data_IF_998103454716
#
_entry.id   IF_998103454716
#
_cell.length_a   1.000
_cell.length_b   1.000
_cell.length_c   1.000
_cell.angle_alpha   90.00
_cell.angle_beta   90.00
_cell.angle_gamma   90.00
#
_symmetry.space_group_name_H-M   'P 1'
#
loop_
_entity.id
_entity.type
_entity.pdbx_description
1 polymer ?
#
# COMPACT_ATOMS: atom_id res chain seq x y z
N UNK A 1 8.62 -31.00 -3.83
CA UNK A 1 8.14 -30.36 -2.46
C UNK A 1 6.50 -29.90 -2.86
N UNK A 2 5.69 -29.83 -2.16
CA UNK A 2 4.57 -29.37 -2.88
C UNK A 2 4.35 -28.08 -2.29
N UNK A 3 3.99 -26.67 -3.54
CA UNK A 3 4.25 -25.76 -3.86
C UNK A 3 2.92 -25.22 -3.01
N UNK A 4 3.89 -24.25 -2.17
CA UNK A 4 3.08 -23.71 -1.01
C UNK A 4 1.88 -22.54 -1.41
N UNK A 5 0.20 -22.62 -1.16
CA UNK A 5 -0.66 -21.26 -1.98
C UNK A 5 -0.94 -20.81 -0.49
N UNK A 6 -0.35 -19.40 -0.65
CA UNK A 6 -0.50 -17.99 0.27
C UNK A 6 -2.02 -17.84 0.76
N UNK A 7 -2.70 -18.05 -0.92
CA UNK A 7 -4.25 -17.49 -0.62
C UNK A 7 -5.25 -18.35 0.05
N UNK A 8 -4.51 -19.85 0.22
CA UNK A 8 -5.36 -20.86 1.01
C UNK A 8 -5.25 -20.88 2.84
N UNK A 9 -4.56 -19.49 2.73
CA UNK A 9 -4.10 -19.53 4.54
C UNK A 9 -4.95 -18.35 4.96
N UNK A 10 -5.88 -17.85 4.37
CA UNK A 10 -6.47 -16.67 4.40
C UNK A 10 -7.88 -16.37 4.67
N UNK A 11 -8.62 -15.88 5.49
CA UNK A 11 -10.23 -16.23 5.35
C UNK A 11 -10.69 -15.22 4.19
N UNK A 12 -9.88 -14.04 4.38
CA UNK A 12 -10.32 -12.21 3.38
C UNK A 12 -9.05 -12.38 2.85
N UNK A 13 -8.63 -11.73 1.44
CA UNK A 13 -7.45 -11.34 0.81
C UNK A 13 -7.18 -9.94 0.73
N UNK A 14 -5.92 -9.45 0.59
CA UNK A 14 -5.98 -8.03 0.76
C UNK A 14 -6.89 -6.65 1.32
N UNK A 15 -6.98 -5.60 0.84
CA UNK A 15 -7.87 -4.99 1.13
C UNK A 15 -9.24 -5.39 1.54
N UNK A 16 -9.55 -6.28 1.55
CA UNK A 16 -10.96 -7.41 1.86
C UNK A 16 -10.53 -7.92 3.18
N UNK A 17 -9.56 -7.70 4.26
CA UNK A 17 -9.28 -7.65 5.24
C UNK A 17 -9.17 -6.45 5.89
N UNK A 18 -10.06 -5.52 5.81
CA UNK A 18 -9.72 -3.92 6.46
C UNK A 18 -11.37 -4.33 7.20
N UNK A 19 -11.07 -3.51 8.33
CA UNK A 19 -11.97 -3.24 8.97
C UNK A 19 -14.02 -2.19 8.00
N UNK A 20 -14.88 -2.53 8.18
CA UNK A 20 -15.76 -2.00 7.26
C UNK A 20 -15.47 -0.14 7.79
N UNK A 21 -15.57 0.30 7.22
CA UNK A 21 -15.24 2.08 7.64
C UNK A 21 -15.81 2.60 8.10
N UNK A 22 -17.25 2.18 8.47
CA UNK A 22 -18.09 2.75 9.52
C UNK A 22 -17.88 2.39 10.64
N UNK A 23 -17.67 0.73 10.75
CA UNK A 23 -17.37 0.53 12.30
C UNK A 23 -15.93 0.78 12.38
N UNK A 24 -14.71 1.03 12.11
CA UNK A 24 -13.62 1.70 12.36
C UNK A 24 -14.19 3.10 12.93
N UNK A 25 -14.42 4.37 12.11
CA UNK A 25 -14.91 5.70 12.38
C UNK A 25 -15.86 5.82 13.68
N UNK A 26 -16.48 4.71 14.27
CA UNK A 26 -17.16 4.94 15.24
C UNK A 26 -16.29 4.20 16.66
N UNK A 27 -15.27 4.01 16.12
CA UNK A 27 -13.95 3.81 17.29
C UNK A 27 -13.65 4.77 17.44
N UNK A 28 -12.99 5.23 16.07
CA UNK A 28 -11.90 6.62 16.29
C UNK A 28 -12.34 7.93 16.75
N UNK A 29 -14.16 8.15 16.21
CA UNK A 29 -14.57 9.51 16.37
C UNK A 29 -14.70 9.41 17.84
N UNK A 30 -14.73 8.09 18.69
CA UNK A 30 -14.68 7.70 20.76
C UNK A 30 -13.40 8.23 20.93
N UNK A 31 -12.39 8.59 20.46
CA UNK A 31 -11.05 8.68 20.93
C UNK A 31 -10.91 10.08 21.17
N UNK A 32 -10.18 10.70 22.10
CA UNK A 32 -9.82 12.01 22.34
C UNK A 32 -8.71 12.58 21.22
N UNK A 33 -9.20 13.96 20.44
CA UNK A 33 -8.28 14.00 19.65
C UNK A 33 -7.14 14.68 19.97
N UNK A 34 -6.01 14.03 19.26
CA UNK A 34 -4.71 14.84 19.21
C UNK A 34 -4.26 15.79 18.50
N UNK A 35 -3.90 17.05 18.77
CA UNK A 35 -3.58 18.41 17.71
C UNK A 35 -2.41 18.24 17.80
N UNK A 36 -1.33 18.39 16.99
CA UNK A 36 -0.13 19.05 17.13
C UNK A 36 -0.04 20.25 15.39
N UNK A 37 0.76 21.67 15.69
CA UNK A 37 0.78 22.76 14.59
C UNK A 37 1.87 22.20 13.60
N UNK A 38 2.09 21.28 13.83
CA UNK A 38 3.41 20.46 12.67
C UNK A 38 2.31 19.27 12.00
N UNK A 39 1.16 18.79 12.26
CA UNK A 39 0.30 17.80 11.36
C UNK A 39 -0.61 18.63 10.48
N UNK A 40 0.09 18.89 8.95
CA UNK A 40 -0.88 19.85 8.41
C UNK A 40 -2.15 19.10 7.56
N UNK A 41 -2.20 17.74 7.85
CA UNK A 41 -3.08 16.77 7.60
C UNK A 41 -3.10 14.93 8.15
N UNK A 42 -3.85 14.80 8.49
CA UNK A 42 -3.87 13.70 9.25
C UNK A 42 -5.17 13.00 9.28
N UNK A 43 -5.56 12.34 10.19
CA UNK A 43 -6.63 11.45 9.72
C UNK A 43 -7.99 12.11 10.03
N UNK A 44 -8.56 13.13 10.51
CA UNK A 44 -9.20 14.60 10.00
C UNK A 44 -10.32 14.62 8.41
N UNK A 45 -8.83 14.72 8.06
CA UNK A 45 -9.42 15.12 6.54
C UNK A 45 -9.32 13.80 5.53
N UNK A 46 -9.11 12.62 6.24
CA UNK A 46 -9.42 11.19 5.37
C UNK A 46 -8.33 11.01 4.04
N UNK A 47 -7.23 11.70 3.90
CA UNK A 47 -6.30 11.17 2.80
C UNK A 47 -6.07 10.05 3.25
N UNK A 48 -4.60 10.21 1.97
CA UNK A 48 -4.19 8.66 1.90
C UNK A 48 -2.89 8.44 2.57
N UNK A 49 -2.36 9.67 2.82
CA UNK A 49 -1.07 9.75 3.93
C UNK A 49 -1.07 10.44 4.75
N UNK A 50 -0.45 10.62 5.76
CA UNK A 50 -0.47 12.28 6.27
C UNK A 50 0.52 12.53 6.46
N UNK A 51 0.38 14.48 6.48
CA UNK A 51 1.37 15.08 5.85
C UNK A 51 1.95 15.99 7.28
N UNK A 52 3.42 15.95 7.21
CA UNK A 52 3.89 16.71 8.89
C UNK A 52 5.04 17.21 8.42
N UNK A 53 4.89 18.87 9.09
CA UNK A 53 6.16 19.63 8.86
C UNK A 53 7.79 19.11 9.12
N UNK A 54 8.48 19.71 8.58
CA UNK A 54 9.83 19.47 9.02
C UNK A 54 10.06 20.48 10.08
N UNK A 55 10.45 20.82 10.84
CA UNK A 55 10.66 21.94 11.63
C UNK A 55 12.53 23.05 10.81
N UNK A 56 13.10 21.88 10.29
CA UNK A 56 14.22 22.50 9.72
C UNK A 56 13.87 23.40 7.97
N UNK A 57 12.49 22.97 7.53
CA UNK A 57 12.72 23.02 6.18
C UNK A 57 10.82 23.94 5.76
N UNK A 58 11.29 24.67 5.38
CA UNK A 58 9.97 26.13 5.15
C UNK A 58 9.48 25.17 3.72
N UNK A 59 9.64 24.60 3.01
CA UNK A 59 9.13 24.14 1.81
C UNK A 59 8.98 22.74 1.54
N UNK A 60 9.70 22.23 1.96
CA UNK A 60 9.28 20.65 2.62
C UNK A 60 8.04 20.27 3.02
N UNK A 61 7.61 19.12 2.97
CA UNK A 61 6.94 18.20 4.11
C UNK A 61 6.78 16.97 4.14
N UNK A 62 6.97 15.85 4.83
CA UNK A 62 7.00 14.56 5.01
C UNK A 62 5.91 14.04 4.94
N UNK A 63 5.42 12.91 4.19
CA UNK A 63 4.24 12.46 3.79
C UNK A 63 4.41 10.81 4.71
N UNK A 64 3.91 9.96 5.16
CA UNK A 64 3.72 8.89 5.88
C UNK A 64 2.39 8.44 6.12
N UNK A 65 2.54 6.71 5.17
CA UNK A 65 1.31 6.25 5.08
C UNK A 65 1.91 4.45 5.78
N UNK A 66 0.92 3.78 6.38
CA UNK A 66 1.16 2.45 6.34
C UNK A 66 0.21 1.47 6.01
N UNK A 67 0.43 0.67 5.31
CA UNK A 67 -0.74 -0.62 4.56
C UNK A 67 0.22 -1.90 4.74
N UNK A 68 -0.54 -3.07 5.24
CA UNK A 68 -0.10 -4.24 5.23
C UNK A 68 -1.25 -5.06 5.59
N UNK A 69 -1.18 -6.58 4.33
CA UNK A 69 -2.59 -7.32 4.15
C UNK A 69 -2.09 -8.67 4.18
N UNK A 70 -3.12 -9.69 4.37
CA UNK A 70 -2.93 -11.35 3.94
C UNK A 70 -2.66 -10.84 2.51
N UNK A 71 -2.00 -12.08 1.85
CA UNK A 71 -1.67 -12.48 0.61
C UNK A 71 -3.37 -12.68 -0.37
N UNK A 72 -2.96 -11.81 -1.34
CA UNK A 72 -3.75 -11.85 -2.60
C UNK A 72 -3.56 -12.66 -4.13
N UNK A 73 -2.57 -13.18 -3.71
CA UNK A 73 -1.80 -13.93 -4.64
C UNK A 73 -1.18 -15.40 -4.27
N UNK A 74 -1.01 -16.34 -4.60
CA UNK A 74 0.02 -17.72 -4.27
C UNK A 74 1.15 -17.27 -4.30
N UNK A 75 1.92 -16.91 -5.49
CA UNK A 75 3.64 -16.97 -5.19
C UNK A 75 3.84 -15.65 -4.39
N UNK A 76 4.82 -16.74 -3.18
CA UNK A 76 5.18 -15.14 -2.11
C UNK A 76 6.37 -13.84 -2.78
N UNK A 77 6.74 -14.49 -3.96
CA UNK A 77 7.86 -13.04 -4.20
C UNK A 77 6.75 -12.11 -5.07
N UNK A 78 5.69 -12.34 -5.45
CA UNK A 78 4.61 -11.44 -6.18
C UNK A 78 3.63 -10.75 -5.24
N UNK A 79 3.49 -11.67 -3.94
CA UNK A 79 2.46 -11.05 -2.95
C UNK A 79 3.51 -10.13 -2.26
N UNK A 80 4.71 -10.61 -1.85
CA UNK A 80 5.78 -9.13 -1.97
C UNK A 80 6.05 -8.35 -2.76
N UNK A 81 6.02 -8.10 -3.70
CA UNK A 81 5.06 -6.59 -5.15
C UNK A 81 4.32 -6.32 -5.36
N UNK A 82 3.50 -6.89 -4.71
CA UNK A 82 2.29 -6.05 -4.76
C UNK A 82 1.61 -5.21 -3.49
N UNK A 83 2.27 -6.20 -1.98
CA UNK A 83 1.95 -5.20 -1.10
C UNK A 83 2.97 -3.99 -1.18
N UNK A 84 4.21 -4.11 -1.72
CA UNK A 84 4.89 -2.82 -1.76
C UNK A 84 4.06 -2.03 -2.73
N UNK A 85 3.99 -2.43 -3.80
CA UNK A 85 3.60 -1.14 -4.98
C UNK A 85 2.13 -0.71 -4.31
N UNK A 86 1.17 -1.92 -3.29
CA UNK A 86 -0.12 -0.49 -2.40
C UNK A 86 0.57 -0.21 -1.32
N UNK A 87 1.57 -0.32 -0.44
CA UNK A 87 2.18 0.67 0.26
C UNK A 87 2.55 1.92 -0.46
N UNK A 88 3.42 1.86 -1.12
CA UNK A 88 3.76 3.19 -1.90
C UNK A 88 2.98 3.74 -2.41
N UNK A 89 1.79 3.33 -2.96
CA UNK A 89 0.42 4.05 -3.70
C UNK A 89 0.08 5.37 -2.90
N UNK A 90 -0.35 5.42 -2.02
CA UNK A 90 -0.68 6.76 -0.92
C UNK A 90 0.63 7.91 -1.38
N UNK A 91 2.23 7.42 -0.95
CA UNK A 91 2.95 8.53 -1.05
C UNK A 91 2.67 9.17 -2.61
N UNK A 92 2.51 8.35 -3.59
CA UNK A 92 2.68 8.96 -4.69
C UNK A 92 0.85 9.76 -5.49
N UNK A 93 -0.31 9.06 -4.46
CA UNK A 93 -1.46 9.73 -4.59
C UNK A 93 -1.18 10.98 -3.92
N UNK A 94 -0.71 11.51 -3.37
CA UNK A 94 -0.34 12.50 -2.29
C UNK A 94 0.73 13.50 -2.75
N UNK A 95 1.05 13.09 -4.16
CA UNK A 95 2.01 13.99 -4.97
C UNK A 95 3.23 14.14 -4.35
N UNK A 96 3.76 13.21 -3.53
CA UNK A 96 4.88 13.09 -3.12
C UNK A 96 5.67 11.61 -3.66
N UNK A 97 7.10 11.62 -3.04
CA UNK A 97 8.20 10.96 -3.77
C UNK A 97 8.69 10.22 -2.64
N UNK A 98 8.75 8.89 -2.62
CA UNK A 98 8.44 7.25 -1.79
C UNK A 98 10.12 7.49 -1.50
N UNK A 99 11.03 7.53 -0.52
CA UNK A 99 12.47 7.45 -0.05
C UNK A 99 12.85 6.45 1.15
N UNK A 100 11.65 6.25 1.68
CA UNK A 100 12.05 5.06 3.35
C UNK A 100 10.90 4.42 3.08
N UNK A 101 11.55 3.00 3.47
CA UNK A 101 10.33 2.03 3.77
C UNK A 101 10.72 0.99 4.75
N UNK A 102 9.68 0.65 5.59
CA UNK A 102 10.15 -0.28 6.93
C UNK A 102 8.89 -1.09 6.89
N UNK A 103 9.74 -2.62 6.25
CA UNK A 103 8.78 -3.79 6.56
C UNK A 103 8.11 -4.11 8.10
N UNK A 104 6.76 -4.50 7.81
CA UNK A 104 5.92 -5.18 8.84
C UNK A 104 5.34 -6.29 7.88
N UNK A 105 5.89 -7.41 9.04
CA UNK A 105 5.75 -8.83 8.67
C UNK A 105 5.11 -9.75 9.90
N UNK A 106 3.73 -10.38 9.71
CA UNK A 106 2.75 -11.11 10.46
C UNK A 106 3.71 -12.38 9.72
N UNK A 107 4.11 -13.58 10.35
CA UNK A 107 4.27 -14.85 9.79
C UNK A 107 4.44 -15.97 10.36
N UNK A 108 3.81 -16.70 9.82
CA UNK A 108 3.38 -18.33 10.75
C UNK A 108 5.04 -19.09 10.89
N UNK A 109 5.50 -19.46 12.26
CA UNK A 109 6.30 -20.57 12.46
C UNK A 109 6.04 -21.92 12.00
N UNK A 110 5.20 -22.28 11.64
CA UNK A 110 5.39 -23.57 10.68
C UNK A 110 5.26 -23.44 8.96
N UNK A 111 5.78 -22.21 8.48
CA UNK A 111 6.02 -21.91 7.09
C UNK A 111 7.66 -22.44 6.86
N UNK A 112 8.35 -22.46 5.74
CA UNK A 112 9.45 -22.33 5.45
C UNK A 112 10.02 -21.20 5.39
N UNK A 113 11.59 -20.51 5.80
CA UNK A 113 11.91 -19.33 5.75
C UNK A 113 12.42 -18.79 4.49
N UNK A 114 12.29 -19.64 3.78
CA UNK A 114 12.67 -19.52 2.23
C UNK A 114 11.36 -18.72 1.44
N UNK A 115 9.88 -19.20 1.75
CA UNK A 115 8.72 -18.28 1.72
C UNK A 115 9.02 -17.01 1.86
N UNK A 116 9.19 -16.97 3.20
CA UNK A 116 9.34 -15.04 4.16
C UNK A 116 10.61 -15.00 2.89
N UNK A 117 11.28 -15.38 2.76
CA UNK A 117 12.53 -14.53 2.00
C UNK A 117 12.48 -14.49 0.97
N UNK A 118 11.26 -14.80 0.34
CA UNK A 118 10.40 -14.44 -1.08
C UNK A 118 10.20 -13.02 -1.29
N UNK A 119 8.85 -13.30 -0.08
CA UNK A 119 8.11 -12.23 0.21
C UNK A 119 8.61 -10.93 0.45
N UNK A 120 9.90 -10.85 0.74
CA UNK A 120 11.11 -9.60 1.30
C UNK A 120 11.38 -9.27 -0.04
N UNK A 121 11.97 -10.11 -0.77
CA UNK A 121 12.96 -9.93 -2.06
C UNK A 121 11.65 -9.27 -2.99
N UNK A 122 10.51 -10.17 -2.92
CA UNK A 122 9.50 -9.25 -3.86
C UNK A 122 8.83 -7.79 -3.16
N UNK A 123 8.72 -7.85 -1.93
CA UNK A 123 8.52 -6.50 -1.53
C UNK A 123 10.20 -5.19 -2.05
N UNK A 124 11.08 -5.56 -1.78
CA UNK A 124 13.03 -5.00 -2.08
C UNK A 124 12.63 -4.82 -3.29
N UNK A 125 12.50 -5.49 -4.53
CA UNK A 125 12.35 -5.37 -5.80
C UNK A 125 11.65 -3.90 -6.29
N UNK A 126 10.52 -3.99 -5.47
CA UNK A 126 9.35 -2.97 -6.26
C UNK A 126 9.52 -1.75 -4.98
N UNK A 127 10.18 -1.23 -3.91
CA UNK A 127 10.83 -0.41 -3.43
C UNK A 127 12.20 0.32 -4.26
N UNK A 128 13.21 -0.77 -4.02
CA UNK A 128 14.41 -0.54 -5.44
C UNK A 128 13.73 0.46 -7.34
N UNK A 129 12.52 -0.43 -7.92
CA UNK A 129 11.98 0.12 -8.55
C UNK A 129 11.61 1.76 -8.43
N UNK A 130 11.14 2.02 -7.08
CA UNK A 130 10.19 3.42 -6.92
C UNK A 130 11.55 4.36 -6.68
N UNK A 131 12.74 3.85 -6.19
CA UNK A 131 13.79 4.38 -5.57
C UNK A 131 14.15 5.19 -4.53
N UNK A 132 13.36 4.23 -3.70
CA UNK A 132 13.50 4.03 -2.22
C UNK A 132 14.26 2.91 -1.32
N UNK A 133 14.59 3.18 -0.32
CA UNK A 133 15.04 2.19 0.10
C UNK A 133 14.43 1.25 1.47
N UNK A 134 14.31 -0.11 1.66
CA UNK A 134 13.77 -0.69 2.99
C UNK A 134 15.08 -0.70 4.25
N UNK A 135 14.94 0.17 4.99
CA UNK A 135 15.78 0.94 6.13
C UNK A 135 15.67 0.00 7.39
N UNK A 136 14.82 -0.79 7.48
CA UNK A 136 14.62 -1.88 8.50
C UNK A 136 13.12 -2.39 8.84
N UNK A 137 12.31 -2.50 9.63
CA UNK A 137 11.19 -3.22 9.84
C UNK A 137 11.06 -4.22 11.14
N UNK A 138 9.67 -4.83 11.55
CA UNK A 138 9.31 -5.45 12.43
C UNK A 138 9.03 -7.14 11.84
N UNK A 139 9.05 -8.20 12.77
CA UNK A 139 8.54 -9.03 12.34
C UNK A 139 7.64 -10.12 13.67
N UNK A 140 6.32 -10.40 13.44
CA UNK A 140 5.90 -11.16 14.36
C UNK A 140 5.52 -12.22 13.92
N UNK A 141 5.25 -13.54 14.97
CA UNK A 141 4.51 -15.04 14.89
C UNK A 141 3.29 -14.71 14.51
N UNK A 142 2.59 -15.51 13.41
CA UNK A 142 0.70 -15.45 13.80
C UNK A 142 0.77 -16.07 12.19
N UNK A 143 -0.74 -16.80 13.08
CA UNK A 143 -1.07 -17.76 12.09
C UNK A 143 -1.15 -17.75 10.22
N UNK A 144 -1.38 -16.34 9.99
CA UNK A 144 -1.66 -15.83 8.80
C UNK A 144 -0.43 -15.23 8.20
N UNK A 145 -0.25 -15.40 6.93
CA UNK A 145 0.69 -14.32 7.18
C UNK A 145 0.37 -12.89 6.43
N UNK A 146 0.67 -11.87 6.31
CA UNK A 146 0.73 -10.64 6.32
C UNK A 146 1.97 -9.72 6.28
N UNK A 147 2.10 -9.08 5.09
CA UNK A 147 2.94 -8.25 4.31
C UNK A 147 2.80 -6.85 3.82
N UNK A 148 3.32 -5.57 4.41
CA UNK A 148 3.12 -4.98 4.20
C UNK A 148 4.66 -3.82 4.79
N UNK A 149 4.20 -2.33 4.36
CA UNK A 149 5.21 -1.26 4.72
C UNK A 149 4.73 -0.21 5.29
N UNK A 150 5.13 0.56 5.56
CA UNK A 150 5.35 1.53 6.40
C UNK A 150 6.04 2.52 5.63
N UNK A 151 5.55 3.12 5.11
CA UNK A 151 6.69 4.09 3.97
C UNK A 151 6.68 5.63 4.23
N UNK A 152 8.02 6.35 4.27
CA UNK A 152 8.01 7.69 4.17
C UNK A 152 8.65 8.33 3.26
N UNK A 153 7.67 9.59 2.82
CA UNK A 153 8.04 10.20 1.45
C UNK A 153 8.19 11.75 1.09
N UNK A 154 8.60 12.16 0.88
CA UNK A 154 8.66 13.97 0.67
C UNK A 154 7.97 14.53 -0.38
N UNK A 155 7.41 15.70 -0.41
CA UNK A 155 6.66 16.74 -1.03
C UNK A 155 7.43 17.89 -0.99
N UNK A 156 7.21 19.01 -2.05
CA UNK A 156 7.25 20.34 -1.63
C UNK A 156 5.63 20.80 -1.34
N UNK A 157 5.08 21.56 -0.17
CA UNK A 157 4.00 21.76 0.15
C UNK A 157 3.33 22.34 -0.41
N UNK A 158 3.98 22.76 -1.57
CA UNK A 158 2.84 23.91 -2.39
C UNK A 158 2.25 22.57 -3.51
N UNK A 159 2.50 21.31 -3.96
CA UNK A 159 2.59 20.22 -4.94
C UNK A 159 1.70 19.12 -3.93
N UNK A 160 1.25 18.97 -2.40
CA UNK A 160 0.36 18.33 -1.87
C UNK A 160 -0.76 18.00 -2.73
N UNK A 161 -0.69 16.95 -2.92
CA UNK A 161 -2.65 16.29 -3.60
C UNK A 161 -3.05 16.15 -2.46
N UNK A 162 -4.32 16.95 -2.57
CA UNK A 162 -5.65 16.00 -1.39
C UNK A 162 -7.33 16.08 -2.21
N UNK A 163 -8.12 15.14 -1.97
CA UNK A 163 -9.09 14.69 -2.20
C UNK A 163 -9.84 16.13 -2.10
N UNK A 164 -9.96 17.19 -1.48
CA UNK A 164 -10.93 17.78 -1.20
C UNK A 164 -11.18 19.00 -2.50
N UNK A 165 -9.98 19.23 -3.01
CA UNK A 165 -10.13 20.71 -3.72
C UNK A 165 -10.19 20.61 -5.36
N UNK A 166 -11.22 19.01 -5.97
CA UNK A 166 -11.90 18.53 -6.72
C UNK A 166 -13.19 20.43 -6.60
N UNK A 167 -13.38 20.68 -8.17
CA UNK A 167 -14.38 21.52 -8.73
C UNK A 167 -15.10 20.94 -9.56
N UNK A 168 -16.17 21.91 -9.86
CA UNK A 168 -17.11 21.34 -10.83
C UNK A 168 -16.77 21.57 -12.47
N UNK A 169 -16.70 20.95 -13.17
CA UNK A 169 -16.35 21.11 -14.85
C UNK A 169 -14.64 20.02 -14.83
N UNK A 170 -14.34 19.60 -13.35
CA UNK A 170 -13.61 18.69 -13.47
C UNK A 170 -13.33 17.28 -14.16
N UNK A 171 -12.72 16.71 -14.59
CA UNK A 171 -11.98 15.38 -15.34
C UNK A 171 -11.92 14.38 -14.35
N UNK A 172 -12.70 13.31 -14.64
CA UNK A 172 -11.83 12.03 -13.72
C UNK A 172 -11.08 11.16 -14.93
N UNK A 173 -9.83 10.93 -14.35
CA UNK A 173 -9.06 10.25 -15.08
C UNK A 173 -8.55 8.99 -13.93
N UNK A 174 -8.62 7.78 -14.76
CA UNK A 174 -8.25 6.57 -14.25
C UNK A 174 -7.12 5.84 -15.13
N UNK A 175 -6.03 5.79 -13.85
CA UNK A 175 -5.11 5.17 -14.70
C UNK A 175 -4.53 3.60 -14.71
N UNK A 176 -5.60 2.43 -13.92
CA UNK A 176 -5.16 1.36 -13.81
C UNK A 176 -6.59 0.82 -14.09
N UNK A 177 -6.93 -0.55 -14.74
CA UNK A 177 -8.52 -1.03 -15.15
C UNK A 177 -8.97 -0.99 -13.71
N UNK A 178 -10.24 -1.07 -13.22
CA UNK A 178 -11.15 -2.02 -11.69
C UNK A 178 -11.00 -3.45 -12.35
N UNK A 179 -11.83 -3.90 -11.62
CA UNK A 179 -11.59 -5.50 -11.33
C UNK A 179 -11.37 -6.52 -10.73
N UNK A 180 -9.79 -6.27 -10.65
CA UNK A 180 -8.49 -7.03 -9.73
C UNK A 180 -9.45 -7.92 -8.67
N UNK A 181 -10.54 -7.02 -7.78
CA UNK A 181 -11.19 -7.87 -6.94
C UNK A 181 -11.71 -9.63 -7.44
N UNK A 182 -12.72 -9.12 -8.57
CA UNK A 182 -13.31 -10.23 -8.79
C UNK A 182 -12.46 -11.32 -9.47
N UNK A 183 -11.42 -10.68 -10.22
CA UNK A 183 -9.96 -11.63 -10.79
C UNK A 183 -9.59 -12.65 -9.81
N UNK A 184 -9.41 -11.92 -8.48
CA UNK A 184 -8.89 -12.71 -7.70
C UNK A 184 -9.27 -13.35 -6.90
N UNK A 185 -10.70 -13.31 -6.55
CA UNK A 185 -11.87 -14.46 -6.19
C UNK A 185 -12.07 -15.26 -7.11
N UNK A 186 -12.23 -15.30 -8.83
CA UNK A 186 -12.01 -16.26 -9.61
C UNK A 186 -10.53 -16.70 -9.71
N UNK A 187 -9.43 -16.90 -9.08
CA UNK A 187 -8.19 -17.45 -9.07
C UNK A 187 -8.47 -18.20 -8.26
N UNK A 188 -8.97 -17.51 -6.96
CA UNK A 188 -8.81 -18.70 -5.62
C UNK A 188 -9.93 -19.42 -5.79
N UNK A 189 -10.85 -19.56 -6.62
CA UNK A 189 -12.16 -20.51 -7.06
C UNK A 189 -11.47 -21.34 -8.23
N UNK A 190 -10.35 -20.94 -8.83
CA UNK A 190 -9.89 -22.03 -10.27
C UNK A 190 -10.76 -21.63 -11.50
N UNK A 191 -11.28 -20.60 -11.59
CA UNK A 191 -12.61 -20.74 -12.28
C UNK A 191 -12.00 -19.16 -13.49
N UNK A 192 -10.63 -18.74 -12.96
CA UNK A 192 -10.08 -17.47 -13.41
C UNK A 192 -9.07 -17.74 -14.48
N UNK A 193 -9.13 -17.29 -16.11
CA UNK A 193 -8.12 -17.62 -16.74
C UNK A 193 -6.97 -17.18 -16.43
N UNK A 194 -5.93 -18.12 -17.05
CA UNK A 194 -4.42 -17.31 -16.73
C UNK A 194 -4.12 -15.89 -17.65
N UNK A 195 -4.70 -15.73 -18.49
CA UNK A 195 -4.46 -14.02 -19.34
C UNK A 195 -5.43 -13.26 -18.38
N UNK A 196 -6.79 -13.15 -17.50
CA UNK A 196 -7.37 -12.61 -16.74
C UNK A 196 -6.75 -12.32 -15.40
N UNK A 197 -5.51 -13.81 -14.77
CA UNK A 197 -4.48 -13.69 -13.70
C UNK A 197 -3.47 -13.17 -14.10
N UNK A 198 -2.78 -13.07 -15.22
CA UNK A 198 -1.62 -12.62 -15.78
C UNK A 198 -1.80 -10.98 -15.69
N UNK A 199 -3.66 -9.83 -15.83
CA UNK A 199 -3.17 -8.75 -16.27
C UNK A 199 -3.75 -8.38 -14.69
N UNK A 200 -4.43 -8.83 -13.97
CA UNK A 200 -4.86 -8.40 -12.41
C UNK A 200 -3.63 -8.44 -11.80
N UNK A 201 -2.54 -9.52 -11.88
CA UNK A 201 -0.98 -9.47 -11.13
C UNK A 201 -0.30 -7.91 -12.01
N UNK A 202 -0.25 -7.69 -12.68
CA UNK A 202 0.27 -6.97 -13.60
C UNK A 202 -0.44 -5.47 -13.28
N UNK A 203 -1.55 -5.20 -13.05
CA UNK A 203 -2.36 -3.89 -12.36
C UNK A 203 -1.59 -3.97 -11.08
N UNK A 204 -1.48 -4.96 -10.53
CA UNK A 204 -1.34 -4.60 -8.70
C UNK A 204 -0.09 -5.03 -8.52
N UNK A 205 0.77 -4.92 -9.20
CA UNK A 205 2.39 -4.84 -9.30
C UNK A 205 2.79 -3.49 -10.01
N UNK A 206 2.57 -3.12 -11.01
CA UNK A 206 2.58 -1.74 -11.45
C UNK A 206 2.69 -0.79 -10.61
N UNK A 207 3.93 -0.22 -10.26
CA UNK A 207 4.01 1.29 -9.56
C UNK A 207 3.09 2.47 -9.80
N UNK A 208 2.36 3.17 -9.19
CA UNK A 208 2.01 4.74 -9.46
C UNK A 208 2.59 5.88 -9.67
N UNK A 209 4.41 5.31 -9.91
CA UNK A 209 4.92 6.36 -10.73
C UNK A 209 4.51 7.17 -11.55
N UNK A 210 4.49 6.45 -12.76
CA UNK A 210 4.32 7.01 -14.09
C UNK A 210 2.92 7.68 -14.13
N UNK A 211 1.74 7.49 -13.27
CA UNK A 211 0.98 8.58 -13.35
C UNK A 211 1.01 9.46 -12.76
N UNK A 212 2.11 9.44 -11.62
CA UNK A 212 2.26 10.45 -10.44
C UNK A 212 3.27 11.56 -11.42
N UNK A 213 4.09 10.97 -11.91
CA UNK A 213 5.42 11.90 -12.82
C UNK A 213 4.76 12.91 -13.99
N UNK A 214 3.33 12.00 -14.62
CA UNK A 214 2.90 12.90 -15.50
C UNK A 214 1.75 13.80 -15.06
N UNK A 215 1.68 13.47 -13.99
CA UNK A 215 0.35 14.39 -13.08
C UNK A 215 1.15 15.72 -12.49
N UNK A 216 2.62 15.84 -12.33
CA UNK A 216 3.04 16.39 -11.40
C UNK A 216 3.21 17.96 -12.33
N UNK A 217 2.85 18.63 -13.41
CA UNK A 217 3.11 19.45 -14.11
C UNK A 217 1.76 20.00 -13.66
N UNK A 218 0.89 19.72 -13.77
CA UNK A 218 -0.64 20.01 -13.74
C UNK A 218 -1.06 20.19 -11.71
#
# INVERSE_FOLDING_TARGET
MSEVKLTQMVKTSGCAAKLPPKALHQVLDSLPIMHSPDLVEGYEGSDDAFVYKIPTSKNMVMLQTVDFFPPMVDDPYLFGQVAAANALSDIYAMGGEPKIALNLVCFPGCLELSVLREILLGGQSKVAQAGAIIAGGHTINDPTPKYGLCVTGFVDKSKVWTNTTAKVGDVLILTKPLGVGIINTAVKAGLASENAAKKAINSMTMLNKYAHDCALPY
#
